data_IF_511520999019
#
_entry.id   IF_511520999019
#
_cell.length_a   1.000
_cell.length_b   1.000
_cell.length_c   1.000
_cell.angle_alpha   90.00
_cell.angle_beta   90.00
_cell.angle_gamma   90.00
#
_symmetry.space_group_name_H-M   'P 1'
#
loop_
_entity.id
_entity.type
_entity.pdbx_description
1 polymer ?
#
# COMPACT_ATOMS: atom_id res chain seq x y z
N UNK A 1 -9.91 -21.40 -4.14
CA UNK A 1 -8.98 -20.70 -5.51
C UNK A 1 -10.21 -19.68 -5.99
N UNK A 2 -9.53 -18.23 -5.64
CA UNK A 2 -10.48 -17.42 -6.46
C UNK A 2 -11.44 -17.72 -7.45
N UNK A 3 -10.93 -18.48 -8.37
CA UNK A 3 -10.87 -18.12 -9.43
C UNK A 3 -12.31 -18.90 -9.99
N UNK A 4 -13.12 -20.35 -9.12
CA UNK A 4 -14.30 -20.99 -8.41
C UNK A 4 -14.61 -20.25 -8.08
N UNK A 5 -14.43 -19.48 -7.47
CA UNK A 5 -15.71 -18.39 -6.87
C UNK A 5 -16.19 -17.70 -7.73
N UNK A 6 -15.19 -17.42 -8.46
CA UNK A 6 -15.70 -16.17 -9.88
C UNK A 6 -16.75 -16.64 -10.83
N UNK A 7 -16.01 -17.73 -11.01
CA UNK A 7 -16.73 -18.59 -12.43
C UNK A 7 -17.95 -19.31 -11.95
N UNK A 8 -17.86 -20.02 -10.37
CA UNK A 8 -18.97 -19.89 -9.74
C UNK A 8 -20.23 -18.97 -10.04
N UNK A 9 -19.81 -18.16 -9.39
CA UNK A 9 -20.85 -16.55 -9.86
C UNK A 9 -21.04 -16.21 -11.17
N UNK A 10 -20.20 -16.61 -12.30
CA UNK A 10 -20.35 -16.17 -13.35
C UNK A 10 -22.09 -16.98 -14.06
N UNK A 11 -21.47 -18.43 -13.51
CA UNK A 11 -22.33 -19.73 -14.37
C UNK A 11 -23.43 -19.67 -13.66
N UNK A 12 -23.64 -19.10 -12.63
CA UNK A 12 -25.00 -19.28 -11.53
C UNK A 12 -25.21 -17.99 -11.58
N UNK A 13 -25.68 -17.04 -11.39
CA UNK A 13 -25.90 -16.16 -10.86
C UNK A 13 -26.37 -15.08 -12.01
N UNK A 14 -27.50 -14.46 -12.01
CA UNK A 14 -28.15 -13.94 -12.69
C UNK A 14 -27.59 -12.17 -12.15
N UNK A 15 -28.46 -11.12 -11.92
CA UNK A 15 -28.12 -10.02 -11.78
C UNK A 15 -28.57 -9.62 -10.53
N UNK A 16 -27.63 -9.48 -9.62
CA UNK A 16 -27.77 -9.13 -7.83
C UNK A 16 -26.42 -7.55 -7.62
N UNK A 17 -28.05 -7.13 -7.53
CA UNK A 17 -27.44 -5.83 -7.06
C UNK A 17 -27.20 -5.36 -5.48
N UNK A 18 -27.38 -6.73 -4.48
CA UNK A 18 -26.73 -6.41 -3.40
C UNK A 18 -25.57 -7.23 -3.01
N UNK A 19 -24.31 -7.88 -3.90
CA UNK A 19 -23.70 -8.35 -3.34
C UNK A 19 -22.33 -7.42 -3.88
N UNK A 20 -21.64 -7.01 -3.40
CA UNK A 20 -20.62 -6.73 -3.01
C UNK A 20 -19.27 -7.67 -2.88
N UNK A 21 -18.55 -7.66 -3.76
CA UNK A 21 -17.02 -9.04 -3.73
C UNK A 21 -15.99 -8.65 -3.87
N UNK A 22 -15.52 -8.59 -2.68
CA UNK A 22 -13.97 -8.24 -2.41
C UNK A 22 -12.63 -9.59 -2.38
N UNK A 23 -11.74 -9.20 -3.10
CA UNK A 23 -10.82 -9.84 -3.26
C UNK A 23 -9.73 -9.59 -2.68
N UNK A 24 -8.47 -10.10 -2.05
CA UNK A 24 -7.37 -10.33 -1.58
C UNK A 24 -5.96 -11.07 -2.59
N UNK A 25 -5.59 -9.85 -2.98
CA UNK A 25 -4.05 -10.20 -4.06
C UNK A 25 -2.87 -9.39 -3.48
N UNK A 26 -1.70 -9.98 -4.17
CA UNK A 26 -0.39 -9.25 -3.89
C UNK A 26 -0.28 -7.98 -5.22
N UNK A 27 -0.87 -8.72 -6.47
CA UNK A 27 -0.98 -8.28 -8.05
C UNK A 27 0.54 -8.21 -8.46
N UNK A 28 1.64 -9.14 -7.53
CA UNK A 28 2.42 -10.12 -8.41
C UNK A 28 2.77 -10.94 -9.07
N UNK A 29 0.88 -11.05 -9.48
CA UNK A 29 0.93 -12.11 -10.55
C UNK A 29 1.34 -12.15 -12.29
N UNK A 30 1.46 -13.57 -12.40
CA UNK A 30 1.65 -13.39 -14.27
C UNK A 30 0.35 -13.32 -14.77
N UNK A 31 0.61 -12.53 -16.37
CA UNK A 31 0.10 -11.84 -17.10
C UNK A 31 -1.38 -12.65 -17.27
N UNK A 32 -1.10 -14.08 -17.53
CA UNK A 32 -2.28 -15.04 -18.09
C UNK A 32 -3.39 -15.49 -16.42
N UNK A 33 -3.32 -14.86 -15.63
CA UNK A 33 -3.78 -14.82 -13.99
C UNK A 33 -4.56 -13.52 -14.40
N UNK A 34 -4.05 -12.19 -14.63
CA UNK A 34 -4.67 -11.09 -14.58
C UNK A 34 -5.77 -11.24 -15.81
N UNK A 35 -5.14 -11.64 -17.05
CA UNK A 35 -6.17 -11.73 -18.22
C UNK A 35 -7.24 -12.52 -17.75
N UNK A 36 -7.31 -13.86 -17.29
CA UNK A 36 -7.95 -14.86 -17.03
C UNK A 36 -9.14 -14.17 -15.91
N UNK A 37 -8.43 -13.13 -15.01
CA UNK A 37 -9.32 -12.51 -13.86
C UNK A 37 -9.94 -11.33 -14.94
N UNK A 38 -9.61 -10.29 -15.56
CA UNK A 38 -10.15 -9.49 -16.24
C UNK A 38 -10.99 -10.00 -16.90
N UNK A 39 -11.43 -11.25 -17.79
CA UNK A 39 -12.55 -11.72 -18.31
C UNK A 39 -13.39 -11.78 -17.92
N UNK A 40 -13.34 -12.85 -16.85
CA UNK A 40 -14.31 -13.18 -15.84
C UNK A 40 -15.19 -11.90 -15.05
N UNK A 41 -13.85 -11.17 -14.66
CA UNK A 41 -14.44 -9.83 -13.58
C UNK A 41 -15.38 -8.69 -15.07
N UNK A 42 -15.48 -8.68 -16.01
CA UNK A 42 -15.64 -8.49 -17.00
C UNK A 42 -17.33 -8.50 -17.12
N UNK A 43 -17.83 -9.95 -17.44
CA UNK A 43 -18.59 -10.02 -17.41
C UNK A 43 -19.74 -9.90 -15.81
N UNK A 44 -18.80 -10.56 -14.52
CA UNK A 44 -19.73 -9.51 -13.44
C UNK A 44 -19.81 -8.23 -13.37
N UNK A 45 -19.18 -7.55 -13.64
CA UNK A 45 -19.56 -6.12 -13.65
C UNK A 45 -20.60 -5.70 -14.63
N UNK A 46 -20.58 -6.10 -16.16
CA UNK A 46 -21.33 -5.66 -17.31
C UNK A 46 -22.44 -5.88 -17.19
N UNK A 47 -22.29 -7.21 -16.69
CA UNK A 47 -23.97 -7.81 -16.59
C UNK A 47 -24.65 -7.58 -14.97
N UNK A 48 -24.39 -7.02 -14.21
CA UNK A 48 -24.73 -6.58 -12.79
C UNK A 48 -24.52 -8.05 -12.02
N UNK A 49 -24.18 -8.67 -12.17
CA UNK A 49 -24.18 -10.01 -11.20
C UNK A 49 -23.49 -9.81 -10.10
N UNK A 50 -22.77 -8.72 -9.95
CA UNK A 50 -22.26 -8.28 -8.51
C UNK A 50 -22.86 -6.71 -8.83
N UNK A 51 -23.00 -6.00 -8.05
CA UNK A 51 -22.75 -4.38 -7.47
C UNK A 51 -21.60 -3.51 -7.39
N UNK A 52 -20.94 -4.35 -6.49
CA UNK A 52 -19.33 -3.59 -6.67
C UNK A 52 -18.30 -4.95 -6.54
N UNK A 53 -17.12 -4.65 -7.38
CA UNK A 53 -15.97 -5.20 -7.27
C UNK A 53 -14.68 -4.77 -6.76
N UNK A 54 -14.39 -5.04 -5.20
CA UNK A 54 -13.09 -4.32 -5.10
C UNK A 54 -11.84 -5.20 -4.84
N UNK A 55 -10.59 -5.05 -5.32
CA UNK A 55 -9.22 -5.37 -5.19
C UNK A 55 -8.67 -5.32 -3.56
N UNK A 56 -8.35 -5.54 -2.87
CA UNK A 56 -7.49 -5.47 -1.93
C UNK A 56 -6.00 -5.76 -2.16
N UNK A 57 -4.64 -5.11 -2.07
CA UNK A 57 -3.58 -5.45 -2.57
C UNK A 57 -2.65 -4.46 -1.43
N UNK A 58 -1.74 -4.66 -1.49
CA UNK A 58 -0.62 -3.62 -0.48
C UNK A 58 0.67 -3.66 -0.98
N UNK A 59 1.01 -2.50 -0.75
CA UNK A 59 1.94 -1.47 -0.80
C UNK A 59 2.24 -0.54 -0.34
N UNK A 60 3.93 -0.27 0.61
CA UNK A 60 3.41 0.69 1.48
C UNK A 60 5.41 1.79 1.15
N UNK A 61 5.78 1.46 0.40
CA UNK A 61 6.68 2.12 -0.25
C UNK A 61 7.07 2.47 -1.56
N UNK A 62 7.80 2.75 -2.38
CA UNK A 62 8.33 2.57 -3.96
C UNK A 62 9.60 1.51 -4.33
N UNK A 63 9.67 1.58 -5.79
CA UNK A 63 10.95 1.01 -6.08
C UNK A 63 11.36 0.10 -5.14
N UNK A 64 12.58 0.04 -5.09
CA UNK A 64 13.47 -1.21 -4.39
C UNK A 64 13.01 -1.43 -3.05
N UNK A 65 12.85 -0.01 -2.41
CA UNK A 65 12.05 -0.36 -0.94
C UNK A 65 11.12 -0.84 -1.15
N UNK A 66 10.04 -0.95 -2.09
CA UNK A 66 8.55 -1.52 -1.57
C UNK A 66 9.49 -3.10 -2.02
N UNK A 67 10.26 -3.18 -2.74
CA UNK A 67 10.68 -5.02 -2.85
C UNK A 67 10.84 -5.31 -2.08
N UNK A 68 12.28 -4.73 -1.37
CA UNK A 68 12.81 -5.06 -0.27
C UNK A 68 12.12 -5.66 1.28
N UNK A 69 10.99 -4.59 1.53
CA UNK A 69 9.93 -4.87 2.85
C UNK A 69 9.18 -5.93 1.58
N UNK A 70 8.77 -6.25 0.75
CA UNK A 70 7.39 -7.23 0.61
C UNK A 70 8.72 -8.44 -0.39
N UNK A 71 9.58 -8.85 -0.10
CA UNK A 71 10.28 -9.79 -0.84
C UNK A 71 9.33 -11.05 -1.99
N UNK A 72 10.01 -10.65 -3.09
CA UNK A 72 9.20 -11.12 -4.43
C UNK A 72 8.00 -10.31 -5.10
N UNK A 73 7.78 -8.65 -4.23
CA UNK A 73 7.24 -7.82 -5.21
C UNK A 73 7.93 -7.31 -6.28
N UNK A 74 7.63 -7.06 -7.19
CA UNK A 74 7.63 -6.63 -8.37
C UNK A 74 7.55 -4.81 -8.64
N UNK A 75 7.75 -4.00 -8.34
CA UNK A 75 7.11 -2.73 -7.85
C UNK A 75 6.37 -1.93 -9.10
N UNK A 76 7.09 -1.78 -10.77
CA UNK A 76 6.76 -1.72 -11.81
C UNK A 76 5.73 -2.48 -12.33
N UNK A 77 5.42 -4.05 -12.19
CA UNK A 77 4.77 -5.23 -12.48
C UNK A 77 3.38 -5.18 -12.08
N UNK A 78 3.71 -4.45 -10.51
CA UNK A 78 2.19 -4.57 -9.41
C UNK A 78 1.66 -2.76 -10.29
N UNK A 79 2.30 -2.03 -10.39
CA UNK A 79 1.81 -1.23 -11.03
C UNK A 79 1.17 -1.17 -12.61
N UNK A 80 1.65 -2.02 -13.53
CA UNK A 80 1.33 -2.34 -14.42
C UNK A 80 0.04 -2.84 -14.55
N UNK A 81 0.10 -3.99 -13.58
CA UNK A 81 -1.33 -4.99 -13.23
C UNK A 81 -1.99 -3.89 -12.93
N UNK A 82 -1.95 -3.01 -11.53
CA UNK A 82 -3.32 -2.14 -11.28
C UNK A 82 -3.83 -1.41 -12.49
N UNK A 83 -2.73 -0.61 -13.56
CA UNK A 83 -3.06 -0.21 -14.65
C UNK A 83 -4.20 -0.84 -15.33
N UNK A 84 -3.54 -1.96 -15.77
CA UNK A 84 -4.15 -2.77 -16.68
C UNK A 84 -5.66 -3.38 -16.46
N UNK A 85 -5.82 -3.68 -14.81
CA UNK A 85 -7.13 -3.60 -14.53
C UNK A 85 -8.46 -2.72 -14.38
N UNK A 86 -7.70 -1.35 -14.31
CA UNK A 86 -8.36 -0.47 -13.93
C UNK A 86 -8.74 0.05 -15.16
N UNK A 87 -8.13 0.14 -16.43
CA UNK A 87 -8.49 0.42 -18.16
C UNK A 87 -9.37 -0.49 -18.19
N UNK A 88 -9.53 -2.13 -18.30
CA UNK A 88 -10.45 -2.48 -18.24
C UNK A 88 -11.43 -2.96 -17.88
N UNK A 89 -11.24 -2.62 -16.64
CA UNK A 89 -12.78 -2.99 -15.81
C UNK A 89 -12.73 -1.37 -15.04
N UNK A 90 -13.33 -0.34 -15.56
CA UNK A 90 -13.61 0.92 -15.16
C UNK A 90 -14.68 0.75 -13.64
N UNK A 91 -15.24 -0.22 -13.63
CA UNK A 91 -16.12 -0.07 -12.28
C UNK A 91 -15.48 -0.40 -10.72
N UNK A 92 -14.34 -1.06 -11.53
CA UNK A 92 -14.09 -2.04 -10.08
C UNK A 92 -12.91 -0.95 -9.90
N UNK A 93 -12.53 -1.26 -8.06
CA UNK A 93 -12.11 -0.38 -7.14
C UNK A 93 -10.72 -1.21 -6.57
N UNK A 94 -9.55 -0.63 -6.73
CA UNK A 94 -8.58 -1.42 -6.42
C UNK A 94 -7.85 -0.37 -4.93
N UNK A 95 -8.17 -1.46 -3.53
CA UNK A 95 -7.96 -0.66 -2.25
C UNK A 95 -6.18 -1.34 -1.88
N UNK A 96 -5.13 -0.50 -1.56
CA UNK A 96 -4.38 -0.11 -1.31
C UNK A 96 -3.94 -0.43 -0.14
N UNK A 97 -3.75 -1.41 0.91
CA UNK A 97 -2.93 -1.04 1.94
C UNK A 97 -2.19 -1.45 2.29
N UNK A 98 -1.71 -0.06 2.78
CA UNK A 98 -0.54 -0.32 3.45
C UNK A 98 0.17 -0.02 5.00
N UNK A 99 0.41 -1.02 5.15
CA UNK A 99 1.07 -0.80 6.49
C UNK A 99 2.28 -0.23 6.72
N UNK A 100 2.10 0.61 7.19
CA UNK A 100 3.08 2.11 6.90
C UNK A 100 3.92 1.90 8.31
N UNK A 101 5.33 1.15 8.31
CA UNK A 101 6.27 0.96 8.95
C UNK A 101 7.69 1.60 8.87
N UNK A 102 8.93 1.50 9.60
CA UNK A 102 9.95 2.39 9.72
C UNK A 102 10.56 2.57 8.15
N UNK A 103 10.67 0.76 7.45
CA UNK A 103 10.95 0.71 5.99
C UNK A 103 10.19 1.96 5.01
N UNK A 104 9.04 2.10 5.25
CA UNK A 104 8.17 2.73 4.61
C UNK A 104 8.24 4.15 4.44
N UNK A 105 8.90 4.81 5.20
CA UNK A 105 9.09 6.67 5.50
C UNK A 105 9.87 6.87 4.31
N UNK A 106 10.56 6.84 3.53
CA UNK A 106 11.69 7.68 2.79
C UNK A 106 10.56 7.99 1.32
N UNK A 107 10.19 6.56 0.81
CA UNK A 107 9.64 6.97 -0.20
C UNK A 107 8.03 6.58 0.02
N UNK A 108 7.46 7.18 0.93
CA UNK A 108 5.97 6.76 1.07
C UNK A 108 5.28 8.27 0.57
N UNK A 109 6.11 9.57 0.30
CA UNK A 109 5.65 10.59 -0.33
C UNK A 109 5.33 10.29 -2.02
N UNK A 110 6.27 9.34 -2.09
CA UNK A 110 6.45 9.17 -3.92
C UNK A 110 5.15 8.00 -4.09
N UNK A 111 5.10 7.67 -2.90
CA UNK A 111 3.83 6.18 -3.20
C UNK A 111 2.51 6.82 -3.62
N UNK A 112 2.20 8.47 -2.50
CA UNK A 112 1.22 9.19 -2.54
C UNK A 112 1.28 9.81 -4.17
N UNK A 113 2.46 10.31 -4.42
CA UNK A 113 2.42 11.08 -6.03
C UNK A 113 1.61 9.61 -7.02
N UNK A 114 2.28 8.78 -7.10
CA UNK A 114 1.93 7.75 -7.50
C UNK A 114 0.43 7.21 -7.99
N UNK A 115 0.36 6.59 -6.57
CA UNK A 115 -1.35 7.19 -6.17
C UNK A 115 -2.36 7.84 -6.87
N UNK A 116 -2.14 8.94 -6.60
CA UNK A 116 -2.46 10.49 -6.79
C UNK A 116 -2.90 10.68 -8.84
N UNK A 117 -1.84 9.65 -9.74
CA UNK A 117 -1.50 9.96 -11.05
C UNK A 117 -2.53 8.76 -11.33
N UNK A 118 -2.34 7.45 -10.32
CA UNK A 118 -3.39 6.45 -10.65
C UNK A 118 -4.78 6.89 -10.67
N UNK A 119 -5.35 7.65 -9.29
CA UNK A 119 -6.30 8.35 -8.94
C UNK A 119 -6.97 9.05 -10.61
N UNK A 120 -6.11 10.20 -11.04
CA UNK A 120 -6.03 10.85 -11.53
C UNK A 120 -6.64 10.18 -13.25
N UNK A 121 -5.54 9.48 -13.60
CA UNK A 121 -5.59 8.48 -14.62
C UNK A 121 -6.92 8.26 -14.84
N UNK A 122 -7.48 7.14 -14.05
CA UNK A 122 -8.55 6.12 -13.91
C UNK A 122 -10.17 6.52 -13.56
N UNK A 123 -9.89 8.10 -13.37
CA UNK A 123 -11.17 9.03 -12.72
C UNK A 123 -12.20 8.68 -13.64
N UNK A 124 -13.34 8.15 -13.09
CA UNK A 124 -15.07 8.25 -13.93
C UNK A 124 -16.05 8.30 -13.14
N UNK A 125 -17.17 8.30 -13.44
CA UNK A 125 -18.34 8.53 -12.70
C UNK A 125 -18.91 7.15 -12.16
N UNK A 126 -18.21 5.87 -13.06
CA UNK A 126 -19.06 4.68 -13.06
C UNK A 126 -18.70 3.63 -11.60
N UNK A 127 -17.90 4.93 -10.58
CA UNK A 127 -17.93 3.49 -9.37
C UNK A 127 -18.98 4.14 -8.15
N UNK A 128 -19.47 3.37 -7.35
CA UNK A 128 -20.58 3.57 -6.86
C UNK A 128 -19.97 4.82 -5.43
N UNK A 129 -18.80 4.53 -4.78
CA UNK A 129 -19.03 5.58 -3.57
C UNK A 129 -17.42 5.85 -4.16
N UNK A 130 -16.44 5.24 -4.23
CA UNK A 130 -15.55 5.40 -4.12
C UNK A 130 -14.34 6.18 -5.73
N UNK A 131 -13.17 6.63 -5.36
CA UNK A 131 -12.00 6.35 -6.76
C UNK A 131 -11.59 5.46 -6.91
N UNK A 132 -11.10 5.35 -8.13
CA UNK A 132 -10.51 4.26 -8.57
C UNK A 132 -9.64 3.09 -7.60
N UNK A 133 -8.70 4.12 -6.88
CA UNK A 133 -7.63 3.36 -6.11
C UNK A 133 -7.82 4.48 -5.14
N UNK A 134 -7.41 3.84 -3.91
CA UNK A 134 -7.43 4.12 -2.42
C UNK A 134 -6.54 3.56 -1.75
N UNK A 135 -5.79 4.95 -1.41
CA UNK A 135 -4.78 4.52 -0.40
C UNK A 135 -5.29 4.10 1.41
N UNK A 136 -5.05 3.18 1.62
CA UNK A 136 -6.16 2.66 3.11
C UNK A 136 -4.42 2.55 4.00
N UNK A 137 -3.87 3.78 4.66
CA UNK A 137 -2.74 3.38 5.31
C UNK A 137 -2.95 3.19 6.96
N UNK A 138 -2.53 2.21 7.53
CA UNK A 138 -2.51 2.04 9.20
C UNK A 138 -1.02 2.07 9.29
N UNK A 139 -0.66 1.95 10.66
CA UNK A 139 0.74 2.09 11.38
C UNK A 139 0.77 0.30 11.75
N UNK A 140 2.11 0.50 11.71
CA UNK A 140 2.46 -1.46 12.14
C UNK A 140 2.66 -0.99 13.26
N UNK A 141 2.01 -1.45 14.28
CA UNK A 141 2.48 -1.91 15.91
C UNK A 141 3.30 -3.10 16.21
N UNK A 142 2.98 -4.03 15.44
CA UNK A 142 4.08 -5.06 15.54
C UNK A 142 4.73 -6.07 14.40
N UNK A 143 5.35 -6.77 14.11
CA UNK A 143 6.49 -6.73 15.08
C UNK A 143 7.16 -5.32 15.58
N UNK A 144 7.52 -4.84 17.18
CA UNK A 144 7.21 -3.91 17.74
C UNK A 144 8.78 -2.87 17.15
N UNK A 145 9.91 -3.86 16.68
CA UNK A 145 11.09 -3.58 16.01
C UNK A 145 11.01 -2.33 14.90
N UNK A 146 9.89 -2.77 13.74
CA UNK A 146 9.73 -2.15 12.21
C UNK A 146 8.69 -0.86 12.64
N UNK A 147 7.97 -0.51 14.29
CA UNK A 147 7.63 0.29 14.44
C UNK A 147 7.83 1.63 14.21
N UNK A 148 7.52 2.55 13.22
CA UNK A 148 7.87 4.21 12.80
C UNK A 148 8.91 4.96 14.36
N UNK A 149 8.21 4.37 15.30
CA UNK A 149 8.85 4.37 16.99
C UNK A 149 10.58 4.62 16.96
N UNK A 150 10.41 3.38 16.31
CA UNK A 150 12.05 3.64 16.11
C UNK A 150 13.03 4.82 15.41
N UNK A 151 12.65 5.52 14.74
CA UNK A 151 13.05 6.30 13.92
C UNK A 151 13.56 7.40 14.88
N UNK A 152 14.58 7.74 13.89
CA UNK A 152 15.42 9.68 14.29
C UNK A 152 14.37 10.31 14.31
N UNK A 153 14.10 11.68 14.87
CA UNK A 153 13.36 12.98 14.54
C UNK A 153 13.12 13.01 13.96
N UNK A 154 13.95 13.58 13.06
CA UNK A 154 14.20 14.07 11.44
C UNK A 154 13.89 13.10 10.55
N UNK A 155 13.47 11.79 10.68
CA UNK A 155 12.89 11.20 9.66
C UNK A 155 11.37 11.22 10.05
N UNK A 156 10.93 11.14 11.32
CA UNK A 156 9.23 11.74 11.48
C UNK A 156 8.79 12.63 10.82
N UNK A 157 9.37 13.91 10.59
CA UNK A 157 9.26 15.04 9.55
C UNK A 157 8.43 14.41 8.24
N UNK A 158 9.62 13.87 7.86
CA UNK A 158 8.87 13.20 6.50
C UNK A 158 7.53 12.39 6.75
N UNK A 159 6.93 11.75 7.61
CA UNK A 159 5.48 11.39 7.86
C UNK A 159 4.85 12.82 7.84
N UNK A 160 5.05 13.48 8.30
CA UNK A 160 4.31 14.94 8.58
C UNK A 160 3.76 15.34 6.82
N UNK A 161 5.00 15.51 6.35
CA UNK A 161 5.12 16.21 4.69
C UNK A 161 4.36 15.06 3.70
N UNK A 162 4.30 13.97 4.17
CA UNK A 162 3.43 13.00 3.22
C UNK A 162 2.13 13.44 3.42
N UNK A 163 1.49 13.85 5.61
CA UNK A 163 0.86 14.13 5.48
C UNK A 163 0.09 15.12 4.63
N UNK A 164 1.06 16.15 4.63
CA UNK A 164 0.63 17.38 3.62
C UNK A 164 0.58 17.27 2.41
N UNK A 165 1.30 16.53 1.77
CA UNK A 165 1.12 16.64 0.37
C UNK A 165 -0.53 15.38 0.32
N UNK A 166 -0.69 14.85 0.92
CA UNK A 166 -2.40 14.05 0.54
C UNK A 166 -3.03 14.88 0.71
N UNK A 167 -2.97 15.69 1.67
CA UNK A 167 -4.08 16.96 1.99
C UNK A 167 -4.09 18.22 0.73
N UNK A 168 -2.58 18.04 0.24
CA UNK A 168 -2.68 19.15 -0.68
C UNK A 168 -3.47 18.67 -2.33
N UNK A 169 -3.22 17.37 -2.68
CA UNK A 169 -3.91 16.37 -3.42
C UNK A 169 -5.67 16.37 -2.97
N UNK A 170 -5.56 16.53 -2.34
CA UNK A 170 -7.05 16.55 -1.52
C UNK A 170 -7.94 17.77 -2.12
N UNK A 171 -7.74 18.88 -1.52
CA UNK A 171 -7.68 20.00 -1.81
C UNK A 171 -8.17 20.78 -3.14
N UNK A 172 -7.02 20.01 -3.86
CA UNK A 172 -7.27 20.78 -5.15
C UNK A 172 -8.41 19.43 -6.25
N UNK A 173 -9.23 18.86 -5.77
CA UNK A 173 -9.96 17.55 -6.13
C UNK A 173 -11.00 17.94 -6.07
N UNK A 174 -11.38 18.97 -5.57
CA UNK A 174 -13.13 19.44 -5.51
C UNK A 174 -13.46 19.43 -6.27
N UNK A 175 -13.00 19.24 -7.63
CA UNK A 175 -13.98 19.27 -9.07
C UNK A 175 -14.79 18.27 -9.33
N UNK A 176 -15.66 18.24 -10.37
CA UNK A 176 -16.59 16.66 -10.46
C UNK A 176 -15.92 15.61 -10.74
N UNK A 177 -14.81 15.19 -10.63
CA UNK A 177 -14.29 13.83 -11.33
C UNK A 177 -13.67 12.84 -10.12
N UNK A 178 -13.82 13.16 -9.19
CA UNK A 178 -13.76 11.98 -7.96
C UNK A 178 -12.02 11.64 -7.49
N UNK A 179 -11.14 11.94 -8.15
CA UNK A 179 -9.55 11.37 -8.20
C UNK A 179 -8.82 12.01 -7.05
N UNK A 180 -9.32 12.92 -6.26
CA UNK A 180 -8.06 13.44 -4.37
C UNK A 180 -8.33 11.85 -3.64
N UNK A 181 -7.17 12.77 -3.19
CA UNK A 181 -7.58 11.44 -1.43
C UNK A 181 -9.04 12.12 -0.96
N UNK A 182 -9.32 11.45 -0.58
CA UNK A 182 -10.46 11.59 0.37
C UNK A 182 -10.11 11.97 1.85
N UNK A 183 -10.87 12.59 2.53
CA UNK A 183 -10.67 13.18 4.06
C UNK A 183 -10.25 11.96 5.09
N UNK A 184 -10.81 10.84 4.26
CA UNK A 184 -10.38 9.37 5.99
C UNK A 184 -8.99 8.83 5.11
N UNK A 185 -8.67 8.53 4.10
CA UNK A 185 -7.40 8.86 4.08
C UNK A 185 -6.66 9.71 4.18
N UNK A 186 -6.48 10.79 4.08
CA UNK A 186 -6.05 12.00 4.84
C UNK A 186 -5.74 11.59 6.18
N UNK A 187 -6.91 11.77 7.21
CA UNK A 187 -6.89 11.33 8.44
C UNK A 187 -5.86 10.23 9.04
N UNK A 188 -6.95 9.24 7.95
CA UNK A 188 -5.22 8.39 8.41
C UNK A 188 -3.79 8.32 8.07
N UNK A 189 -3.37 9.11 7.44
CA UNK A 189 -2.04 9.52 7.12
C UNK A 189 -1.44 10.50 8.03
N UNK A 190 -2.76 11.49 8.59
CA UNK A 190 -2.45 12.55 9.66
C UNK A 190 -2.12 11.58 11.10
N UNK A 191 -3.07 10.55 11.38
CA UNK A 191 -2.93 9.52 12.43
C UNK A 191 -1.11 8.78 12.49
N UNK A 192 -0.79 8.75 11.07
CA UNK A 192 0.94 8.19 11.07
C UNK A 192 1.59 9.00 12.14
N UNK A 193 1.70 10.38 11.85
CA UNK A 193 2.56 11.37 12.50
C UNK A 193 2.31 11.48 13.98
N UNK A 194 0.99 11.46 14.46
CA UNK A 194 0.56 11.66 16.08
C UNK A 194 0.99 10.35 16.83
N UNK A 195 0.76 9.17 15.80
CA UNK A 195 1.15 8.05 16.37
C UNK A 195 3.02 8.08 16.41
N UNK A 196 3.72 8.67 15.58
CA UNK A 196 5.16 8.20 15.02
C UNK A 196 5.63 9.22 16.92
N UNK A 197 5.27 10.34 17.15
CA UNK A 197 5.55 11.51 17.96
C UNK A 197 4.81 11.14 19.28
N UNK A 198 4.01 10.09 19.35
CA UNK A 198 3.17 10.18 20.69
C UNK A 198 4.38 9.82 21.69
N UNK A 199 4.22 10.01 23.00
CA UNK A 199 5.22 9.70 24.20
C UNK A 199 3.99 8.59 24.91
N UNK A 200 4.31 7.52 24.59
CA UNK A 200 3.95 6.18 25.05
C UNK A 200 5.40 5.19 25.35
N UNK A 201 5.72 4.67 26.37
CA UNK A 201 6.62 3.92 27.02
C UNK A 201 7.36 3.19 26.59
N UNK A 202 7.91 3.12 25.31
CA UNK A 202 8.65 2.82 24.16
C UNK A 202 10.29 2.38 24.35
N UNK A 203 10.33 1.53 24.59
CA UNK A 203 11.98 1.19 24.47
C UNK A 203 12.68 1.07 23.00
N UNK A 204 12.97 2.39 22.82
CA UNK A 204 13.44 2.50 21.47
C UNK A 204 14.93 1.83 21.44
N UNK A 205 15.56 1.49 22.30
CA UNK A 205 16.90 1.21 22.42
C UNK A 205 16.70 -0.52 22.13
N UNK A 206 15.76 -0.64 22.99
CA UNK A 206 15.57 -2.47 22.62
C UNK A 206 15.46 -2.62 21.55
N UNK A 207 14.47 -1.74 20.51
CA UNK A 207 13.78 -2.00 19.63
C UNK A 207 14.46 -1.83 18.44
N UNK A 208 15.41 -1.21 18.36
CA UNK A 208 16.49 -0.74 17.31
C UNK A 208 17.60 -1.97 17.44
N UNK A 209 18.02 -2.54 18.60
CA UNK A 209 18.53 -3.68 18.82
C UNK A 209 18.21 -4.87 18.66
N UNK A 210 16.41 -4.54 18.20
CA UNK A 210 16.01 -6.20 17.44
C UNK A 210 15.55 -5.10 16.11
N UNK A 211 15.73 -4.41 15.40
CA UNK A 211 15.50 -4.06 13.93
C UNK A 211 17.16 -3.99 13.46
N UNK A 212 18.36 -4.67 14.27
CA UNK A 212 19.62 -4.62 13.56
C UNK A 212 19.14 -6.04 13.59
N UNK A 213 19.37 -6.84 14.63
CA UNK A 213 19.55 -8.22 14.50
C UNK A 213 18.60 -9.31 12.98
N UNK A 214 17.15 -8.49 12.75
CA UNK A 214 16.55 -8.75 12.44
C UNK A 214 16.43 -7.93 10.77
N UNK A 215 17.49 -7.30 10.26
CA UNK A 215 17.99 -6.79 8.88
C UNK A 215 19.38 -7.89 9.00
N UNK A 216 19.91 -7.99 9.36
CA UNK A 216 20.99 -8.99 9.30
C UNK A 216 20.53 -10.29 8.86
N UNK A 217 19.58 -10.86 9.76
CA UNK A 217 18.63 -11.71 9.14
C UNK A 217 18.14 -12.01 8.46
N UNK A 218 17.47 -10.82 8.13
CA UNK A 218 16.88 -10.86 6.56
C UNK A 218 17.46 -10.70 5.43
N UNK A 219 18.53 -10.19 5.48
CA UNK A 219 19.69 -9.80 4.01
C UNK A 219 20.24 -11.27 4.05
N UNK A 220 20.67 -11.62 4.96
CA UNK A 220 21.72 -12.88 4.86
C UNK A 220 19.83 -13.80 4.37
N UNK A 221 19.16 -14.25 4.49
CA UNK A 221 18.39 -15.33 4.22
C UNK A 221 17.73 -15.20 2.89
N UNK A 222 17.70 -13.87 2.61
CA UNK A 222 16.71 -13.30 1.36
C UNK A 222 17.94 -13.10 0.48
N UNK A 223 18.83 -13.13 0.71
CA UNK A 223 20.39 -12.13 -0.39
C UNK A 223 20.04 -10.71 -0.55
N UNK A 224 19.38 -10.39 0.10
CA UNK A 224 19.26 -8.74 0.09
C UNK A 224 20.59 -7.64 0.42
N UNK A 225 20.09 -6.56 0.51
CA UNK A 225 21.20 -5.37 0.79
C UNK A 225 20.48 -4.38 1.39
N UNK A 226 20.61 -3.91 2.49
CA UNK A 226 19.56 -3.16 3.36
C UNK A 226 20.53 -2.00 3.38
N UNK A 227 22.00 -2.19 3.18
CA UNK A 227 22.92 -0.56 3.38
C UNK A 227 22.67 -0.05 2.10
N UNK A 228 22.51 -0.78 0.89
CA UNK A 228 21.90 0.08 -0.65
C UNK A 228 20.75 0.29 -0.34
N UNK A 229 19.54 -0.16 0.16
CA UNK A 229 17.88 0.08 -0.04
C UNK A 229 17.94 1.15 0.86
N UNK A 230 18.29 1.32 1.89
CA UNK A 230 18.52 1.82 2.95
C UNK A 230 19.38 2.82 3.64
N UNK A 231 20.32 3.39 2.75
CA UNK A 231 21.54 4.66 2.74
C UNK A 231 20.94 5.33 4.35
N UNK A 232 19.87 5.72 4.38
CA UNK A 232 19.22 6.85 5.22
C UNK A 232 19.00 6.56 6.28
N UNK A 233 19.30 4.68 6.38
CA UNK A 233 19.36 4.56 8.13
C UNK A 233 20.31 3.87 8.62
N UNK A 234 21.20 4.10 8.00
CA UNK A 234 22.47 3.38 8.17
C UNK A 234 23.41 4.10 9.07
N UNK A 235 23.02 5.43 9.26
CA UNK A 235 23.90 6.06 10.57
C UNK A 235 22.95 5.47 12.01
N UNK A 236 21.54 5.22 12.21
CA UNK A 236 20.91 4.87 12.89
C UNK A 236 21.21 3.00 13.39
N UNK A 237 21.53 2.38 12.22
CA UNK A 237 21.95 1.07 12.41
C UNK A 237 23.23 0.83 12.88
N UNK A 238 24.46 1.57 12.30
CA UNK A 238 25.48 1.06 12.39
C UNK A 238 25.84 1.75 13.92
N UNK A 239 24.89 3.13 14.56
CA UNK A 239 24.98 3.36 16.20
C UNK A 239 24.72 2.13 16.75
N UNK A 240 23.61 1.64 16.40
CA UNK A 240 23.12 0.52 17.15
C UNK A 240 23.29 -0.64 17.56
N UNK A 241 24.46 -1.21 15.82
CA UNK A 241 25.15 -1.97 16.11
C UNK A 241 26.26 -1.98 16.71
N UNK A 242 26.94 -1.08 16.97
CA UNK A 242 28.09 -1.29 18.15
C UNK A 242 27.76 -1.33 19.56
N UNK A 243 26.83 -1.00 19.80
CA UNK A 243 26.11 -1.42 21.00
C UNK A 243 25.92 -2.82 21.38
N UNK A 244 25.63 -3.75 19.79
CA UNK A 244 25.23 -4.80 20.44
C UNK A 244 26.76 -5.84 20.73
N UNK A 245 27.77 -5.40 20.96
CA UNK A 245 28.93 -5.68 21.23
C UNK A 245 29.54 -5.42 22.46
N UNK A 246 29.17 -4.34 22.84
CA UNK A 246 28.86 -3.81 24.81
C UNK A 246 28.33 -4.35 25.22
#
# INVERSE_FOLDING_TARGET
DVFRVLEYIQENWEQNPNISLAINTNLGVPDKLVDKFIAIAKDLCENNKVRELIIFTSVEATGSQAEYTRYGLKYDKFWLNVDKILTELPRVTINVMATFNALSVFTYGDLIDRTFEAKKKHANGLRYWTSAIQLDTSYLRWPTFLSVKILPEEHKELILNAAKKALYYGIKTFTHDNYGFSNIEIQKMKRLYDYAIGTSDFNTTKFRKDFVKFVDEYDERRNLNFSETFPELMPMYNETKKTLND
#
